data_IF_589423916231
#
_entry.id   IF_589423916231
#
_cell.length_a   1.000
_cell.length_b   1.000
_cell.length_c   1.000
_cell.angle_alpha   90.00
_cell.angle_beta   90.00
_cell.angle_gamma   90.00
#
_symmetry.space_group_name_H-M   'P 1'
#
loop_
_entity.id
_entity.type
_entity.pdbx_description
1 polymer ?
#
# COMPACT_ATOMS: atom_id res chain seq x y z
N UNK A 1 15.47 19.15 -13.51
CA UNK A 1 15.04 17.88 -12.40
C UNK A 1 13.97 17.25 -13.57
N UNK A 2 13.61 16.23 -12.95
CA UNK A 2 12.65 15.41 -13.36
C UNK A 2 11.62 15.67 -12.83
N UNK A 3 9.90 16.45 -13.12
CA UNK A 3 9.03 16.62 -12.42
C UNK A 3 8.60 15.90 -11.18
N UNK A 4 8.60 16.23 -10.33
CA UNK A 4 8.29 15.73 -8.73
C UNK A 4 6.85 15.92 -8.81
N UNK A 5 6.35 14.25 -8.78
CA UNK A 5 4.61 14.49 -9.00
C UNK A 5 3.87 14.73 -7.55
N UNK A 6 4.30 14.57 -6.35
CA UNK A 6 4.32 14.66 -5.11
C UNK A 6 4.22 16.30 -4.70
N UNK A 7 4.77 17.02 -5.71
CA UNK A 7 4.49 18.92 -5.29
C UNK A 7 3.53 19.15 -5.98
N UNK A 8 2.55 18.22 -6.70
CA UNK A 8 1.06 18.96 -7.62
C UNK A 8 0.42 18.02 -7.13
N UNK A 9 0.18 17.42 -5.79
CA UNK A 9 -0.83 16.85 -5.39
C UNK A 9 -1.64 17.49 -4.33
N UNK A 10 -2.76 17.33 -3.94
CA UNK A 10 -3.83 18.05 -2.97
C UNK A 10 -3.14 17.81 -1.76
N UNK A 11 -3.21 19.20 -0.68
CA UNK A 11 -2.72 18.68 0.82
C UNK A 11 -4.10 18.63 1.66
N UNK A 12 -4.52 17.54 2.74
CA UNK A 12 -3.54 16.32 2.46
C UNK A 12 -3.97 15.52 1.17
N UNK A 13 -3.18 14.71 0.94
CA UNK A 13 -3.23 14.00 0.01
C UNK A 13 -3.33 12.44 0.27
N UNK A 14 -3.86 11.47 -0.04
CA UNK A 14 -4.41 9.99 0.23
C UNK A 14 -3.95 8.79 -0.69
N UNK A 15 -3.39 8.08 0.08
CA UNK A 15 -1.91 6.88 -0.76
C UNK A 15 -3.42 5.05 -0.23
N UNK A 16 -3.19 4.75 -1.05
CA UNK A 16 -2.79 3.26 -0.88
C UNK A 16 -2.02 2.62 -0.30
N UNK A 17 -2.50 2.28 0.54
CA UNK A 17 -0.63 1.61 1.18
C UNK A 17 -0.49 0.77 0.56
N UNK A 18 1.08 0.03 0.25
CA UNK A 18 1.39 -0.90 -0.49
C UNK A 18 1.32 -2.84 0.66
N UNK A 19 0.53 -3.47 0.13
CA UNK A 19 0.27 -4.28 0.64
C UNK A 19 0.51 -5.51 0.36
N UNK A 20 1.20 -6.94 0.09
CA UNK A 20 1.66 -7.82 -0.32
C UNK A 20 0.29 -8.71 -0.63
N UNK A 21 0.73 -9.48 -2.05
CA UNK A 21 -0.62 -10.31 -2.50
C UNK A 21 -1.84 -9.48 -2.43
N UNK A 22 -2.28 -8.20 -2.37
CA UNK A 22 -3.55 -7.35 -1.83
C UNK A 22 -3.12 -6.46 -3.29
N UNK A 23 -2.35 -5.18 -2.97
CA UNK A 23 -2.06 -4.39 -4.04
C UNK A 23 -1.99 -4.17 -5.51
N UNK A 24 -2.38 -5.60 -6.15
CA UNK A 24 -2.25 -5.40 -7.57
C UNK A 24 -2.98 -4.50 -8.46
N UNK A 25 -2.58 -4.68 -9.71
CA UNK A 25 -3.66 -3.59 -10.58
C UNK A 25 -5.22 -4.33 -10.62
N UNK A 26 -5.18 -5.41 -10.51
CA UNK A 26 -6.92 -6.04 -10.11
C UNK A 26 -7.59 -5.19 -9.00
N UNK A 27 -6.87 -5.14 -7.66
CA UNK A 27 -7.40 -4.45 -6.07
C UNK A 27 -7.25 -3.09 -6.37
N UNK A 28 -6.37 -2.43 -7.08
CA UNK A 28 -5.89 -1.12 -7.68
C UNK A 28 -7.12 -0.14 -8.32
N UNK A 29 -7.57 -1.33 -9.28
CA UNK A 29 -9.11 -0.72 -10.08
C UNK A 29 -10.23 -0.80 -9.00
N UNK A 30 -10.47 -1.56 -8.38
CA UNK A 30 -11.41 -1.86 -7.47
C UNK A 30 -11.48 -0.73 -6.35
N UNK A 31 -10.42 -0.57 -6.11
CA UNK A 31 -10.10 0.58 -4.88
C UNK A 31 -10.70 2.08 -5.87
N UNK A 32 -10.12 2.39 -7.00
CA UNK A 32 -10.26 3.50 -8.02
C UNK A 32 -11.51 3.45 -7.72
N UNK A 33 -12.51 2.54 -8.53
CA UNK A 33 -13.81 2.78 -8.41
C UNK A 33 -14.85 2.85 -7.48
N UNK A 34 -14.53 2.18 -6.52
CA UNK A 34 -14.78 2.58 -4.69
C UNK A 34 -14.98 3.69 -4.47
N UNK A 35 -13.32 4.25 -4.18
CA UNK A 35 -13.33 5.56 -3.95
C UNK A 35 -11.73 5.63 -4.27
N UNK A 36 -11.53 6.61 -5.32
CA UNK A 36 -9.65 6.58 -5.67
C UNK A 36 -8.82 7.64 -5.18
N UNK A 37 -7.89 6.56 -4.19
CA UNK A 37 -6.88 7.53 -3.41
C UNK A 37 -6.45 8.39 -4.34
N UNK A 38 -5.30 9.64 -4.14
CA UNK A 38 -4.78 10.13 -4.62
C UNK A 38 -3.38 9.69 -5.50
N UNK A 39 -2.72 8.69 -4.76
CA UNK A 39 -1.31 7.61 -5.50
C UNK A 39 -1.48 6.18 -4.74
N UNK A 40 -1.46 5.58 -5.99
CA UNK A 40 -1.36 4.19 -5.51
C UNK A 40 0.50 3.74 -5.26
N UNK A 41 0.52 2.58 -4.79
CA UNK A 41 1.47 2.11 -4.71
C UNK A 41 1.75 0.22 -4.95
N UNK A 42 2.28 -0.30 -5.85
CA UNK A 42 2.86 -1.55 -6.10
C UNK A 42 2.79 -2.25 -4.85
N UNK A 43 2.22 -3.66 -5.12
CA UNK A 43 2.83 -4.84 -4.58
C UNK A 43 4.47 -4.60 -4.11
N UNK A 44 4.67 -5.40 -3.20
CA UNK A 44 6.22 -5.49 -2.60
C UNK A 44 6.81 -6.09 -3.58
N UNK A 45 7.80 -5.33 -4.24
CA UNK A 45 9.00 -6.19 -5.74
C UNK A 45 10.32 -6.52 -4.67
N UNK A 46 10.61 -8.05 -4.94
CA UNK A 46 11.69 -8.35 -4.87
C UNK A 46 13.01 -7.57 -5.82
N UNK A 47 14.06 -6.75 -4.70
CA UNK A 47 14.88 -6.23 -5.90
C UNK A 47 15.81 -7.58 -6.44
N UNK A 48 16.44 -8.30 -5.52
CA UNK A 48 17.03 -9.82 -5.69
C UNK A 48 16.21 -10.94 -7.01
N UNK A 49 15.08 -10.53 -6.45
CA UNK A 49 14.68 -11.76 -7.79
C UNK A 49 14.10 -11.40 -8.91
N UNK A 50 14.03 -9.55 -8.91
CA UNK A 50 14.12 -8.68 -10.16
C UNK A 50 14.99 -8.51 -10.97
N UNK A 51 16.21 -8.56 -10.63
CA UNK A 51 17.72 -8.53 -11.23
C UNK A 51 18.02 -10.16 -11.57
N UNK A 52 17.77 -11.25 -10.55
CA UNK A 52 18.07 -12.47 -11.43
C UNK A 52 16.87 -12.84 -12.96
N UNK A 53 18.04 -13.15 -13.36
CA UNK A 53 17.53 -14.23 -14.78
C UNK A 53 16.12 -14.72 -14.82
N UNK A 54 16.05 -15.78 -13.55
CA UNK A 54 14.88 -16.51 -13.54
C UNK A 54 13.51 -16.10 -12.34
N UNK A 55 14.08 -15.00 -11.81
CA UNK A 55 13.23 -14.33 -10.29
C UNK A 55 12.35 -13.67 -11.10
N UNK A 56 12.77 -12.99 -12.54
CA UNK A 56 12.15 -11.67 -13.20
C UNK A 56 10.48 -12.29 -13.34
N UNK A 57 10.52 -13.32 -14.11
CA UNK A 57 9.27 -13.52 -14.06
C UNK A 57 8.07 -13.54 -13.01
N UNK A 58 8.87 -14.24 -11.66
CA UNK A 58 7.95 -14.26 -10.20
C UNK A 58 7.32 -12.75 -9.89
N UNK A 59 7.77 -11.87 -10.28
CA UNK A 59 7.76 -10.33 -9.81
C UNK A 59 7.19 -9.46 -11.09
N UNK A 60 7.24 -9.84 -12.15
CA UNK A 60 6.52 -9.41 -13.28
C UNK A 60 5.24 -8.67 -13.35
N UNK A 61 4.19 -9.91 -12.75
CA UNK A 61 2.95 -9.09 -12.46
C UNK A 61 2.70 -7.83 -11.06
N UNK A 62 3.51 -8.14 -10.29
CA UNK A 62 3.80 -6.87 -9.15
C UNK A 62 3.67 -5.49 -9.94
N UNK A 63 4.52 -5.57 -10.97
CA UNK A 63 4.98 -4.46 -11.53
C UNK A 63 3.89 -4.20 -12.85
N UNK A 64 3.10 -4.64 -12.88
CA UNK A 64 1.69 -4.96 -13.86
C UNK A 64 0.88 -3.62 -13.65
N UNK A 65 0.92 -2.50 -14.29
CA UNK A 65 0.09 -1.43 -14.21
C UNK A 65 -0.77 -1.05 -15.47
N UNK A 66 -2.11 -0.18 -15.63
CA UNK A 66 -2.28 0.49 -16.44
C UNK A 66 -2.57 2.19 -16.34
N UNK A 67 -2.61 2.92 -17.41
CA UNK A 67 -2.31 4.62 -17.93
C UNK A 67 -3.06 5.03 -16.81
N UNK A 68 -4.09 4.41 -16.52
CA UNK A 68 -5.55 5.27 -15.48
C UNK A 68 -5.01 5.09 -14.21
N UNK A 69 -4.29 4.14 -13.64
CA UNK A 69 -3.72 3.87 -12.27
C UNK A 69 -2.53 4.93 -11.90
N UNK A 70 -1.71 5.81 -12.38
CA UNK A 70 -1.21 6.61 -12.28
C UNK A 70 -1.81 8.23 -11.70
N UNK A 71 -0.82 8.38 -10.71
CA UNK A 71 0.27 8.17 -10.35
C UNK A 71 0.42 6.89 -9.59
N UNK A 72 1.51 6.36 -10.11
CA UNK A 72 1.78 5.15 -9.71
C UNK A 72 3.66 4.70 -9.08
N UNK A 73 3.69 4.79 -8.08
CA UNK A 73 4.47 4.01 -7.36
C UNK A 73 5.31 2.85 -7.31
N UNK A 74 6.47 2.71 -7.73
CA UNK A 74 6.90 1.14 -7.88
C UNK A 74 7.57 1.18 -5.76
N UNK A 75 6.72 0.10 -5.29
CA UNK A 75 7.43 -0.01 -3.73
C UNK A 75 8.25 -1.68 -4.18
N UNK A 76 9.64 -1.42 -3.68
CA UNK A 76 10.67 -2.25 -4.35
C UNK A 76 11.07 -2.60 -2.32
N UNK A 77 11.60 -3.61 -2.13
CA UNK A 77 12.43 -3.94 -1.28
C UNK A 77 13.45 -5.14 -1.29
N UNK A 78 15.05 -4.71 -0.37
CA UNK A 78 16.17 -5.51 -0.60
C UNK A 78 17.53 -5.32 0.15
N UNK A 79 17.84 -5.59 -0.07
CA UNK A 79 19.52 -5.47 1.08
C UNK A 79 21.21 -5.01 0.03
N UNK A 80 20.33 -4.74 -2.09
CA UNK A 80 21.79 -4.79 -2.08
C UNK A 80 21.84 -3.16 -3.08
N UNK A 81 22.45 -2.42 -2.93
CA UNK A 81 22.25 -1.29 -3.60
C UNK A 81 22.60 -1.25 -5.37
N UNK A 82 23.25 -1.72 -5.64
CA UNK A 82 23.09 -2.26 -7.17
C UNK A 82 21.99 -2.34 -7.63
N UNK A 83 21.36 -3.83 -7.12
CA UNK A 83 20.04 -3.75 -7.44
C UNK A 83 18.82 -2.74 -7.60
N UNK A 84 18.72 -1.96 -6.62
CA UNK A 84 18.39 -1.00 -6.10
C UNK A 84 18.28 0.61 -7.37
N UNK A 85 19.11 0.20 -7.97
CA UNK A 85 19.99 1.35 -8.91
C UNK A 85 19.13 0.35 -10.13
N UNK A 86 19.98 -0.65 -10.66
CA UNK A 86 19.60 -1.27 -12.15
C UNK A 86 17.37 -1.35 -11.91
N UNK A 87 17.07 -1.81 -10.82
CA UNK A 87 15.35 -1.34 -10.61
C UNK A 87 14.69 -0.08 -10.97
N UNK A 88 15.41 1.13 -10.39
CA UNK A 88 15.30 2.74 -9.90
C UNK A 88 15.19 3.17 -12.13
N UNK A 89 16.42 2.43 -12.72
CA UNK A 89 16.54 2.98 -13.89
C UNK A 89 15.50 2.27 -15.20
N UNK A 90 14.99 0.80 -14.54
CA UNK A 90 14.16 0.22 -15.35
C UNK A 90 12.85 0.71 -15.06
N UNK A 91 11.96 1.16 -13.96
CA UNK A 91 11.08 1.44 -13.38
C UNK A 91 10.59 3.19 -14.07
N UNK A 92 11.69 4.25 -14.04
CA UNK A 92 11.88 4.84 -15.11
C UNK A 92 11.21 4.69 -16.21
N UNK A 93 11.86 3.70 -16.78
CA UNK A 93 11.63 3.26 -18.60
C UNK A 93 10.35 2.75 -18.32
N UNK A 94 9.69 1.77 -17.80
CA UNK A 94 8.59 1.51 -17.60
C UNK A 94 6.94 2.29 -17.41
N UNK A 95 7.77 3.77 -16.83
CA UNK A 95 6.91 4.25 -16.31
C UNK A 95 6.24 4.94 -15.30
N UNK A 96 6.51 4.13 -14.14
CA UNK A 96 6.42 4.56 -12.78
C UNK A 96 6.93 6.10 -12.76
N UNK A 97 6.12 6.25 -11.71
CA UNK A 97 6.49 8.02 -11.31
C UNK A 97 7.04 8.49 -9.96
N UNK A 98 7.37 7.41 -9.78
CA UNK A 98 7.94 7.10 -8.21
C UNK A 98 8.62 6.21 -8.01
N UNK A 99 9.37 5.90 -7.12
CA UNK A 99 10.18 4.53 -6.50
C UNK A 99 9.90 4.64 -4.55
N UNK A 100 10.12 3.69 -4.46
CA UNK A 100 9.60 3.89 -3.13
C UNK A 100 10.49 2.31 -2.09
N UNK A 101 11.09 2.45 -0.89
CA UNK A 101 11.65 1.52 -0.47
C UNK A 101 10.92 1.37 0.43
N UNK A 102 10.63 0.04 1.23
CA UNK A 102 10.66 -0.62 1.98
C UNK A 102 11.05 -0.83 3.21
N UNK A 103 11.50 -0.05 3.74
CA UNK A 103 11.71 -0.26 5.67
C UNK A 103 11.25 -0.63 6.57
N UNK A 104 9.67 -0.98 6.33
CA UNK A 104 8.54 -0.75 7.30
C UNK A 104 8.17 -2.47 7.36
N UNK A 105 8.61 -3.69 6.56
CA UNK A 105 7.88 -4.90 6.70
C UNK A 105 8.06 -5.33 7.91
N UNK A 106 7.01 -6.14 8.73
CA UNK A 106 8.01 -6.37 9.86
C UNK A 106 7.88 -8.19 9.84
N UNK A 107 7.84 -8.76 8.95
CA UNK A 107 8.02 -9.88 9.00
C UNK A 107 9.39 -10.96 9.27
N UNK A 108 9.01 -11.46 10.04
CA UNK A 108 10.33 -12.54 10.75
C UNK A 108 11.21 -12.56 9.64
N UNK A 109 10.92 -13.25 8.65
CA UNK A 109 12.15 -13.91 8.36
C UNK A 109 12.44 -12.56 7.20
N UNK A 110 11.62 -11.25 6.63
CA UNK A 110 12.18 -10.40 5.73
C UNK A 110 13.49 -9.49 7.34
N UNK A 111 13.13 -9.46 8.24
CA UNK A 111 13.51 -8.36 8.66
C UNK A 111 14.96 -8.84 9.81
N UNK A 112 14.83 -10.29 9.88
CA UNK A 112 15.99 -10.94 10.39
C UNK A 112 16.84 -11.02 9.68
N UNK A 113 16.89 -11.04 8.05
CA UNK A 113 18.07 -11.06 7.27
C UNK A 113 18.40 -9.59 6.80
N UNK A 114 18.00 -8.47 7.70
CA UNK A 114 18.27 -7.11 7.13
C UNK A 114 17.77 -6.58 6.16
N UNK A 115 16.60 -7.12 5.80
CA UNK A 115 15.85 -6.39 4.70
C UNK A 115 14.41 -6.00 5.82
N UNK A 116 13.30 -4.81 4.41
CA UNK A 116 12.49 -4.17 5.42
C UNK A 116 12.86 -3.83 6.64
N UNK A 117 11.71 -3.93 8.13
CA UNK A 117 12.08 -2.78 8.75
C UNK A 117 13.84 -3.17 9.64
N UNK A 118 14.50 -4.50 8.86
CA UNK A 118 15.64 -4.83 9.37
C UNK A 118 16.45 -4.09 9.30
N UNK A 119 16.33 -3.02 8.02
CA UNK A 119 16.96 -1.77 7.96
C UNK A 119 17.49 -0.75 8.63
N UNK A 120 15.85 -1.01 9.81
CA UNK A 120 16.48 0.31 11.28
C UNK A 120 17.82 -0.07 11.66
N UNK A 121 18.10 -1.51 11.71
CA UNK A 121 19.64 -1.77 12.57
C UNK A 121 20.23 -1.75 12.10
N UNK A 122 20.26 -1.47 10.11
CA UNK A 122 21.76 -0.61 9.51
C UNK A 122 21.52 0.25 8.40
N UNK A 123 21.36 1.70 9.22
CA UNK A 123 21.29 2.55 8.59
C UNK A 123 22.32 3.10 7.51
N UNK A 124 23.12 2.98 7.24
CA UNK A 124 24.14 2.66 6.29
C UNK A 124 23.85 2.45 5.26
N UNK A 125 23.48 1.26 5.35
CA UNK A 125 23.01 0.18 4.23
C UNK A 125 21.79 1.08 3.88
N UNK A 126 20.69 1.38 4.72
CA UNK A 126 19.72 2.36 4.21
C UNK A 126 20.01 3.51 3.16
N UNK A 127 20.68 4.23 3.94
CA UNK A 127 21.34 5.31 3.06
C UNK A 127 21.61 4.86 1.78
N UNK A 128 22.65 3.82 1.69
CA UNK A 128 23.44 3.39 0.33
C UNK A 128 21.80 2.94 -0.73
N UNK A 129 21.20 2.06 0.04
CA UNK A 129 19.99 1.87 -0.75
C UNK A 129 19.11 3.09 -1.50
N UNK A 130 18.88 4.39 -0.50
CA UNK A 130 18.19 5.58 -1.07
C UNK A 130 18.92 6.13 -2.22
N UNK A 131 20.52 6.41 -1.93
CA UNK A 131 21.57 6.95 -2.79
C UNK A 131 20.97 6.21 -4.44
N UNK A 132 21.21 4.84 -4.09
CA UNK A 132 20.65 4.00 -5.59
C UNK A 132 20.19 4.44 -6.32
N UNK A 133 18.86 4.04 -5.39
CA UNK A 133 17.31 4.24 -6.27
C UNK A 133 17.11 5.46 -6.59
N UNK A 134 18.07 6.77 -6.62
CA UNK A 134 18.06 7.98 -7.25
C UNK A 134 18.48 7.73 -8.72
N UNK A 135 19.01 6.72 -8.98
CA UNK A 135 19.87 6.56 -10.71
C UNK A 135 18.83 7.06 -11.28
N UNK A 136 17.34 6.32 -11.59
CA UNK A 136 16.50 6.41 -12.49
C UNK A 136 16.17 7.69 -12.65
N UNK A 137 16.20 8.84 -11.43
CA UNK A 137 15.92 9.91 -11.50
C UNK A 137 14.52 10.38 -11.76
N UNK A 138 13.93 9.20 -10.64
CA UNK A 138 12.38 9.65 -9.87
C UNK A 138 12.73 9.94 -8.71
N UNK A 139 11.74 10.90 -8.16
CA UNK A 139 11.47 10.72 -6.80
C UNK A 139 11.33 9.30 -5.87
N UNK A 140 12.54 9.57 -5.46
CA UNK A 140 12.38 8.28 -3.80
C UNK A 140 11.83 8.87 -2.45
N UNK A 141 11.02 7.84 -2.19
CA UNK A 141 10.09 8.07 -1.47
C UNK A 141 10.83 6.52 -0.14
N UNK A 142 10.45 6.78 0.68
CA UNK A 142 10.48 5.64 2.43
C UNK A 142 9.80 5.46 2.90
N UNK A 143 8.69 4.11 2.98
CA UNK A 143 7.86 3.78 3.59
C UNK A 143 8.71 2.63 5.10
N UNK A 144 8.65 3.39 6.25
CA UNK A 144 9.25 2.82 7.47
C UNK A 144 8.28 2.83 8.33
N UNK A 145 9.13 2.71 9.76
CA UNK A 145 7.76 2.45 11.14
C UNK A 145 9.03 3.19 11.89
N UNK A 146 8.41 3.27 13.57
CA UNK A 146 9.38 4.07 14.18
C UNK A 146 10.50 3.70 14.86
N UNK A 147 10.42 2.09 14.92
CA UNK A 147 11.67 1.70 15.12
C UNK A 147 11.81 -0.08 15.08
N UNK A 148 12.83 -0.45 15.55
CA UNK A 148 13.35 -1.79 15.56
C UNK A 148 12.02 -2.57 16.59
N UNK A 149 12.62 -1.89 18.03
CA UNK A 149 12.50 -2.44 19.42
C UNK A 149 11.60 -1.56 20.13
N UNK A 150 11.72 -0.52 20.85
CA UNK A 150 11.68 0.36 21.29
C UNK A 150 10.66 1.70 20.53
N UNK A 151 10.08 2.46 20.99
CA UNK A 151 9.24 3.27 20.23
C UNK A 151 10.80 4.44 20.20
N UNK A 152 10.91 4.82 21.05
CA UNK A 152 12.25 6.05 21.41
C UNK A 152 13.67 5.92 20.01
N UNK A 153 13.28 4.71 19.54
CA UNK A 153 14.07 4.90 17.77
C UNK A 153 13.96 5.69 17.35
N UNK A 154 12.99 6.03 17.13
CA UNK A 154 12.38 6.77 15.99
C UNK A 154 12.90 8.25 15.79
N UNK A 155 13.54 8.88 16.80
CA UNK A 155 14.19 10.28 16.93
C UNK A 155 15.68 9.81 15.82
N UNK A 156 16.34 8.93 16.24
CA UNK A 156 17.40 8.56 15.79
C UNK A 156 17.24 8.26 14.14
N UNK A 157 15.99 7.30 14.65
CA UNK A 157 15.95 6.48 12.61
C UNK A 157 15.36 7.50 11.63
N UNK A 158 14.57 8.22 12.23
CA UNK A 158 13.91 9.20 11.35
C UNK A 158 14.78 10.71 10.93
N UNK A 159 15.70 10.47 11.75
CA UNK A 159 16.60 11.67 11.43
C UNK A 159 17.31 11.44 10.38
N UNK A 160 18.05 10.16 10.77
CA UNK A 160 19.14 9.39 9.73
C UNK A 160 17.98 9.61 8.33
N UNK A 161 17.09 9.11 8.22
CA UNK A 161 16.20 8.93 6.53
C UNK A 161 16.01 9.99 6.25
N UNK A 162 15.61 11.51 6.96
CA UNK A 162 15.36 12.94 6.86
C UNK A 162 16.32 13.35 6.13
N UNK A 163 18.26 12.92 6.41
CA UNK A 163 18.99 13.28 5.80
C UNK A 163 19.44 13.21 4.35
N UNK A 164 18.45 12.17 4.02
CA UNK A 164 18.39 11.34 2.64
C UNK A 164 18.06 11.86 1.35
N UNK A 165 17.59 13.25 1.47
CA UNK A 165 16.73 14.30 0.34
C UNK A 165 16.10 13.17 -0.15
N UNK A 166 14.92 12.66 0.05
CA UNK A 166 13.48 11.74 -0.67
C UNK A 166 12.76 12.98 -0.36
N UNK A 167 11.81 12.53 -1.23
CA UNK A 167 10.40 13.08 -1.68
C UNK A 167 9.29 13.50 -0.80
N UNK A 168 9.34 11.87 -0.05
CA UNK A 168 8.49 11.66 0.94
C UNK A 168 8.20 10.08 1.63
N UNK A 169 7.78 10.97 3.02
CA UNK A 169 8.53 9.98 4.32
C UNK A 169 7.14 8.99 5.37
N UNK A 170 6.97 8.25 4.67
CA UNK A 170 5.32 7.13 5.17
C UNK A 170 5.81 6.55 6.21
N UNK A 171 5.39 7.09 7.65
CA UNK A 171 5.73 6.01 8.77
C UNK A 171 4.43 5.70 9.04
N UNK A 172 4.32 4.53 9.28
CA UNK A 172 3.94 3.75 10.33
C UNK A 172 3.82 3.68 11.92
N UNK A 173 3.05 4.32 12.48
CA UNK A 173 3.09 4.67 13.98
C UNK A 173 3.19 3.31 14.54
N UNK A 174 4.50 2.20 14.57
CA UNK A 174 4.64 1.62 15.09
C UNK A 174 5.48 0.80 15.37
N UNK A 175 6.67 0.23 16.49
CA UNK A 175 7.64 -0.59 15.32
C UNK A 175 7.61 -1.97 15.17
N UNK A 176 8.58 -2.25 14.28
CA UNK A 176 8.48 -3.58 14.17
C UNK A 176 8.17 -4.45 15.31
N UNK A 177 8.92 -4.23 16.47
CA UNK A 177 8.49 -5.31 17.50
C UNK A 177 6.74 -5.17 18.26
N UNK A 178 6.41 -3.81 18.00
CA UNK A 178 4.91 -4.22 18.37
C UNK A 178 3.80 -4.78 17.07
N UNK A 179 4.43 -4.82 15.92
CA UNK A 179 3.94 -5.55 14.38
C UNK A 179 2.32 -4.46 14.25
N UNK A 180 0.75 -5.41 15.01
CA UNK A 180 -0.27 -4.05 14.83
C UNK A 180 -0.81 -4.67 16.45
N UNK A 181 -0.45 -5.16 17.41
CA UNK A 181 -0.96 -5.64 18.64
C UNK A 181 -0.94 -4.40 19.64
N UNK A 182 -1.18 -3.42 19.52
CA UNK A 182 -0.80 -1.78 20.39
C UNK A 182 -1.72 -0.60 19.23
N UNK A 183 -2.48 0.16 19.89
CA UNK A 183 -2.66 1.16 18.98
C UNK A 183 -1.19 2.23 18.26
N UNK A 184 -2.03 2.64 17.29
CA UNK A 184 -0.76 3.79 16.44
C UNK A 184 -0.49 4.77 17.25
N UNK A 185 1.11 5.56 17.11
CA UNK A 185 1.04 6.26 18.33
C UNK A 185 1.11 7.85 18.01
N UNK A 186 -0.28 8.35 17.42
CA UNK A 186 -0.57 9.96 16.66
C UNK A 186 0.18 10.55 17.90
N UNK A 187 0.17 9.91 18.85
CA UNK A 187 0.99 11.14 19.78
C UNK A 187 1.88 11.55 19.39
N UNK A 188 3.01 10.69 18.66
CA UNK A 188 4.25 11.21 18.22
C UNK A 188 3.99 11.87 16.87
N UNK A 189 2.94 12.57 16.22
CA UNK A 189 2.63 12.90 15.35
C UNK A 189 3.39 14.09 15.32
N UNK A 190 3.01 15.46 16.33
CA UNK A 190 3.74 16.43 16.28
C UNK A 190 5.24 16.49 16.13
N UNK A 191 5.96 15.72 17.35
CA UNK A 191 7.11 15.94 17.64
C UNK A 191 7.86 15.59 16.27
N UNK A 192 7.88 14.38 15.40
CA UNK A 192 7.99 13.81 14.44
C UNK A 192 7.87 14.66 13.17
N UNK A 193 6.64 15.47 12.85
CA UNK A 193 6.42 16.64 12.30
C UNK A 193 7.57 17.85 12.43
N UNK A 194 7.81 18.18 13.47
CA UNK A 194 8.73 19.09 13.83
C UNK A 194 10.23 18.28 13.43
N UNK A 195 10.69 17.80 13.64
CA UNK A 195 11.69 16.63 13.31
C UNK A 195 12.27 17.02 12.00
N UNK A 196 11.15 16.65 10.98
CA UNK A 196 10.77 16.61 9.47
C UNK A 196 11.00 18.00 9.65
N UNK A 197 10.39 19.07 9.97
CA UNK A 197 10.42 20.91 9.37
C UNK A 197 11.58 21.38 9.86
N UNK A 198 12.28 20.66 10.98
CA UNK A 198 13.78 21.12 11.02
C UNK A 198 14.59 20.51 10.47
N UNK A 199 15.20 19.46 9.74
CA UNK A 199 16.09 18.69 9.55
C UNK A 199 15.43 18.70 7.33
N UNK A 200 14.14 18.42 7.25
CA UNK A 200 13.97 18.61 5.63
C UNK A 200 12.60 18.79 5.40
N UNK A 201 12.40 20.25 5.66
CA UNK A 201 11.18 20.62 5.40
C UNK A 201 10.56 20.59 3.66
N UNK A 202 11.88 20.28 2.82
CA UNK A 202 10.86 19.76 1.66
C UNK A 202 10.15 18.31 1.73
N UNK A 203 10.56 17.16 2.24
CA UNK A 203 10.10 16.13 1.97
C UNK A 203 8.67 16.24 2.36
N UNK A 204 7.57 15.76 2.25
CA UNK A 204 6.79 15.41 2.97
C UNK A 204 6.49 14.19 3.67
N UNK A 205 5.31 14.39 4.89
CA UNK A 205 5.59 13.60 5.79
C UNK A 205 3.88 12.97 5.35
N UNK A 206 4.26 11.59 5.41
CA UNK A 206 3.09 10.64 5.30
C UNK A 206 2.87 9.84 6.71
N UNK A 207 1.19 10.11 6.92
CA UNK A 207 0.87 9.38 8.23
C UNK A 207 0.51 8.18 8.01
N UNK A 208 0.35 6.70 8.53
CA UNK A 208 -0.30 5.64 8.43
C UNK A 208 -0.09 4.56 9.89
N UNK A 209 -1.29 4.03 9.82
CA UNK A 209 -1.55 2.96 11.20
C UNK A 209 -3.06 3.58 11.92
N UNK A 210 -3.63 2.48 11.85
CA UNK A 210 -4.76 2.79 12.57
C UNK A 210 -5.79 3.59 12.17
N UNK A 211 -5.88 4.52 10.66
CA UNK A 211 -6.49 5.05 10.02
C UNK A 211 -7.60 4.08 9.04
N UNK A 212 -8.55 4.69 9.45
CA UNK A 212 -10.25 3.52 8.82
C UNK A 212 -10.26 3.84 7.37
N UNK A 213 -10.20 4.98 7.23
CA UNK A 213 -11.09 6.37 5.96
C UNK A 213 -10.73 7.93 5.63
N UNK A 214 -10.92 8.17 4.63
CA UNK A 214 -10.84 9.42 4.51
C UNK A 214 -11.04 10.49 5.91
N UNK A 215 -12.34 10.62 6.35
CA UNK A 215 -12.51 11.07 7.54
C UNK A 215 -12.07 11.45 8.30
N UNK A 216 -11.39 10.23 8.61
CA UNK A 216 -10.38 10.09 10.32
C UNK A 216 -9.05 11.05 9.81
N UNK A 217 -8.50 10.21 8.36
CA UNK A 217 -7.39 11.31 7.72
C UNK A 217 -7.94 12.51 7.65
N UNK A 218 -8.48 13.20 7.19
CA UNK A 218 -8.77 14.66 7.30
C UNK A 218 -8.38 15.60 8.73
N UNK A 219 -9.22 14.63 9.69
CA UNK A 219 -9.31 14.76 11.01
C UNK A 219 -7.95 15.31 11.63
N UNK A 220 -7.10 13.98 11.54
CA UNK A 220 -5.77 14.07 11.43
C UNK A 220 -4.89 15.06 10.73
N UNK A 221 -5.01 15.29 9.49
CA UNK A 221 -4.39 16.03 8.65
C UNK A 221 -4.52 17.53 9.00
N UNK A 222 -5.58 17.91 9.51
CA UNK A 222 -6.59 19.30 10.46
C UNK A 222 -5.19 19.46 11.48
N UNK A 223 -5.58 18.09 12.29
CA UNK A 223 -5.16 18.06 13.63
C UNK A 223 -3.47 18.89 13.72
N UNK A 224 -2.95 17.93 12.75
CA UNK A 224 -1.12 17.69 13.17
C UNK A 224 -0.62 18.48 11.83
N UNK A 225 -1.44 19.33 10.84
CA UNK A 225 -0.72 19.45 9.65
C UNK A 225 0.52 18.38 8.93
N UNK A 226 0.07 17.24 8.93
CA UNK A 226 0.48 16.30 7.78
C UNK A 226 0.34 16.91 6.37
N UNK A 227 1.04 16.11 6.17
CA UNK A 227 1.10 16.29 4.04
C UNK A 227 0.21 15.47 3.36
N UNK A 228 0.68 14.08 3.93
CA UNK A 228 -0.76 12.80 3.15
C UNK A 228 -0.91 11.53 4.25
N UNK A 229 -2.10 11.22 3.81
CA UNK A 229 -2.55 10.21 4.68
C UNK A 229 -2.87 8.59 4.24
N UNK A 230 -1.76 7.89 4.67
CA UNK A 230 -1.67 6.13 4.02
C UNK A 230 -2.85 5.32 4.43
N UNK A 231 -3.82 4.78 3.76
CA UNK A 231 -4.86 3.91 4.89
C UNK A 231 -4.36 2.89 3.95
N UNK A 232 -4.55 1.68 5.02
CA UNK A 232 -3.80 -0.24 4.69
C UNK A 232 -5.02 -0.87 4.79
N UNK A 233 -5.27 -0.90 6.10
CA UNK A 233 -6.06 -2.88 6.43
C UNK A 233 -7.49 -1.99 6.76
N UNK A 234 -7.75 -0.25 6.41
CA UNK A 234 -8.81 0.13 6.60
C UNK A 234 -10.27 -0.67 5.82
N UNK A 235 -9.23 -0.19 4.27
CA UNK A 235 -10.29 -0.77 3.02
C UNK A 235 -10.78 -2.36 3.31
N UNK A 236 -10.69 -3.20 4.41
CA UNK A 236 -10.64 -4.36 4.06
C UNK A 236 -12.39 -4.20 4.66
N UNK A 237 -12.21 -3.27 5.56
CA UNK A 237 -13.40 -2.95 6.46
C UNK A 237 -14.54 -2.21 5.72
N UNK A 238 -13.99 -1.04 4.48
CA UNK A 238 -14.81 -0.19 3.59
C UNK A 238 -14.00 -0.20 2.83
N UNK A 239 -14.28 -0.69 1.28
CA UNK A 239 -13.61 -0.74 0.63
C UNK A 239 -13.69 0.71 -0.26
N UNK A 240 -14.87 1.30 0.03
CA UNK A 240 -14.97 2.82 0.31
C UNK A 240 -14.33 3.93 0.89
N UNK A 241 -13.47 3.34 1.61
CA UNK A 241 -12.45 4.64 2.30
C UNK A 241 -11.38 5.49 1.85
N UNK A 242 -11.88 5.84 0.80
CA UNK A 242 -11.19 7.02 -0.36
C UNK A 242 -12.04 8.08 -0.40
N UNK A 243 -13.53 7.44 -0.84
CA UNK A 243 -14.56 8.46 -0.96
C UNK A 243 -14.37 9.92 -0.67
N UNK A 244 -14.57 10.87 -1.14
CA UNK A 244 -14.84 12.45 -1.32
C UNK A 244 -15.71 12.63 -0.18
N UNK A 245 -16.73 12.16 -0.51
CA UNK A 245 -18.30 12.22 0.09
C UNK A 245 -18.54 11.03 0.86
N UNK A 246 -18.21 10.33 1.32
CA UNK A 246 -18.92 9.03 2.21
C UNK A 246 -20.14 9.38 2.31
N UNK A 247 -20.75 8.45 2.21
CA UNK A 247 -22.36 7.52 2.11
C UNK A 247 -22.52 6.08 2.34
N UNK A 248 -23.69 5.88 3.09
CA UNK A 248 -23.87 4.39 2.66
C UNK A 248 -24.53 3.85 1.46
N UNK A 249 -23.62 2.63 1.49
CA UNK A 249 -23.80 1.65 0.47
C UNK A 249 -24.72 0.49 0.68
N UNK A 250 -25.45 0.22 -0.55
CA UNK A 250 -26.09 -0.86 -0.65
C UNK A 250 -25.42 -1.83 -0.58
N UNK A 251 -25.92 -3.58 -0.17
CA UNK A 251 -25.11 -4.68 -0.68
C UNK A 251 -24.86 -5.05 -2.03
N UNK A 252 -25.69 -4.27 -3.17
CA UNK A 252 -25.92 -4.36 -4.42
C UNK A 252 -24.13 -3.79 -5.05
N UNK A 253 -23.58 -2.65 -4.22
CA UNK A 253 -22.90 -1.75 -4.85
C UNK A 253 -21.48 -2.66 -4.51
N UNK A 254 -21.21 -3.09 -3.01
CA UNK A 254 -20.33 -4.27 -2.88
C UNK A 254 -20.33 -5.20 -3.78
N UNK A 255 -21.58 -6.02 -4.28
CA UNK A 255 -21.52 -7.34 -4.76
C UNK A 255 -21.15 -6.64 -6.48
N UNK A 256 -21.12 -5.22 -6.96
CA UNK A 256 -20.73 -5.01 -7.91
C UNK A 256 -18.93 -4.90 -7.97
N UNK A 257 -18.72 -4.84 -6.85
CA UNK A 257 -17.33 -4.31 -6.53
C UNK A 257 -16.50 -5.61 -6.71
N UNK A 258 -17.07 -6.99 -6.27
CA UNK A 258 -17.01 -8.23 -6.05
C UNK A 258 -16.62 -8.94 -7.55
N UNK A 259 -18.01 -8.16 -8.47
CA UNK A 259 -17.81 -8.77 -9.88
C UNK A 259 -16.88 -8.05 -10.53
N UNK A 260 -16.83 -6.89 -10.43
CA UNK A 260 -15.43 -5.97 -11.32
C UNK A 260 -14.17 -6.88 -10.87
N UNK A 261 -14.06 -7.27 -9.38
CA UNK A 261 -12.82 -7.98 -9.47
C UNK A 261 -12.76 -9.26 -10.07
N UNK A 262 -14.01 -10.44 -10.21
CA UNK A 262 -13.81 -11.25 -10.91
C UNK A 262 -13.22 -11.10 -12.42
N UNK A 263 -14.03 -10.21 -13.08
CA UNK A 263 -13.50 -9.54 -14.41
C UNK A 263 -12.05 -9.69 -14.63
N UNK A 264 -12.10 -8.54 -13.91
CA UNK A 264 -10.69 -7.80 -14.03
C UNK A 264 -9.36 -8.98 -13.39
N UNK A 265 -9.78 -9.72 -12.65
CA UNK A 265 -8.78 -11.09 -12.69
C UNK A 265 -8.95 -12.34 -13.45
N UNK A 266 -9.83 -12.36 -13.84
CA UNK A 266 -9.95 -12.93 -15.54
C UNK A 266 -9.26 -12.24 -16.81
N UNK A 267 -9.55 -11.16 -16.86
CA UNK A 267 -8.89 -10.37 -17.29
C UNK A 267 -7.16 -10.41 -17.75
N UNK A 268 -6.90 -10.40 -16.42
CA UNK A 268 -5.50 -10.48 -16.37
C UNK A 268 -4.62 -11.67 -15.88
N UNK A 269 -5.66 -13.02 -15.83
CA UNK A 269 -4.92 -14.19 -15.68
C UNK A 269 -3.77 -15.03 -15.99
N UNK A 270 -3.17 -14.69 -17.22
CA UNK A 270 -2.05 -14.84 -17.45
C UNK A 270 -0.82 -13.91 -17.28
N UNK A 271 -1.26 -12.47 -16.50
CA UNK A 271 -0.14 -11.83 -15.96
C UNK A 271 -0.11 -12.28 -14.57
N UNK A 272 -1.23 -12.19 -14.29
CA UNK A 272 -1.31 -12.34 -12.69
C UNK A 272 -1.89 -13.74 -12.66
N UNK A 273 -1.33 -15.11 -12.17
CA UNK A 273 -1.93 -16.33 -11.96
C UNK A 273 -1.92 -16.33 -10.74
N UNK A 274 -3.44 -15.50 -10.24
CA UNK A 274 -4.01 -15.82 -8.72
C UNK A 274 -4.57 -16.98 -8.80
N UNK A 275 -4.31 -17.77 -7.66
CA UNK A 275 -4.91 -19.16 -7.07
C UNK A 275 -6.67 -18.50 -6.76
N UNK A 276 -7.38 -19.51 -6.97
CA UNK A 276 -8.97 -18.88 -5.96
C UNK A 276 -8.90 -18.53 -4.38
N UNK A 277 -8.22 -19.36 -3.64
CA UNK A 277 -7.47 -19.00 -2.19
C UNK A 277 -7.22 -17.71 -2.01
N UNK A 278 -6.52 -16.77 -3.30
CA UNK A 278 -5.68 -15.34 -2.80
C UNK A 278 -7.16 -14.83 -2.93
N UNK A 279 -8.49 -15.19 -4.03
CA UNK A 279 -10.12 -14.36 -3.63
C UNK A 279 -10.31 -14.51 -2.62
N UNK A 280 -10.42 -15.72 -2.06
CA UNK A 280 -11.45 -16.38 -1.15
C UNK A 280 -10.90 -14.85 -0.13
N UNK A 281 -10.03 -14.40 -0.07
CA UNK A 281 -9.91 -13.53 1.34
C UNK A 281 -10.33 -11.64 1.24
N UNK A 282 -11.13 -11.90 0.11
CA UNK A 282 -11.80 -10.96 -0.08
C UNK A 282 -13.14 -10.82 -0.29
N UNK A 283 -13.97 -11.95 -0.17
CA UNK A 283 -15.20 -12.24 -0.30
C UNK A 283 -15.55 -11.61 0.87
N UNK A 284 -14.74 -11.51 2.05
CA UNK A 284 -15.62 -10.58 3.29
C UNK A 284 -15.61 -9.46 3.18
N UNK A 285 -15.29 -8.59 2.38
CA UNK A 285 -14.98 -6.99 1.88
C UNK A 285 -16.10 -6.95 1.12
N UNK A 286 -17.06 -7.48 0.39
CA UNK A 286 -17.94 -7.22 -0.66
C UNK A 286 -19.42 -7.83 -0.08
N UNK A 287 -19.22 -9.18 0.55
CA UNK A 287 -20.55 -10.27 0.80
C UNK A 287 -20.94 -9.67 2.19
N UNK A 288 -21.55 -8.76 2.54
CA UNK A 288 -21.65 -8.14 3.82
C UNK A 288 -23.00 -7.22 3.80
N UNK A 289 -23.67 -6.72 5.05
CA UNK A 289 -24.72 -5.64 5.40
C UNK A 289 -26.30 -6.57 4.83
N UNK A 290 -26.09 -7.79 4.14
CA UNK A 290 -27.66 -8.44 4.17
C UNK A 290 -27.96 -10.08 4.76
N UNK A 291 -29.26 -9.80 4.61
CA UNK A 291 -29.82 -11.20 5.25
C UNK A 291 -28.86 -12.70 4.65
N UNK A 292 -28.06 -13.57 5.01
CA UNK A 292 -27.87 -14.43 4.28
C UNK A 292 -26.62 -14.06 3.95
N UNK A 293 -26.03 -13.21 3.82
CA UNK A 293 -24.48 -12.91 3.29
C UNK A 293 -23.37 -14.25 4.15
N UNK A 294 -23.62 -14.40 5.47
CA UNK A 294 -22.91 -14.92 6.22
C UNK A 294 -22.47 -17.07 5.07
N UNK A 295 -23.71 -17.11 5.15
CA UNK A 295 -24.04 -18.48 4.36
C UNK A 295 -23.47 -18.57 2.91
N UNK A 296 -23.65 -17.31 2.06
CA UNK A 296 -23.07 -17.15 0.49
C UNK A 296 -21.58 -16.91 0.60
N UNK A 297 -21.35 -15.88 1.62
CA UNK A 297 -19.54 -16.09 1.68
C UNK A 297 -19.21 -17.59 2.43
N UNK A 298 -19.92 -18.47 3.15
CA UNK A 298 -19.34 -19.96 2.98
C UNK A 298 -19.82 -20.53 2.01
N UNK A 299 -20.33 -20.61 1.18
CA UNK A 299 -20.48 -21.58 -0.19
C UNK A 299 -19.43 -20.77 -1.00
N UNK A 300 -19.55 -19.70 -1.07
CA UNK A 300 -17.92 -19.03 -2.41
C UNK A 300 -16.75 -19.45 -1.72
N UNK A 301 -16.53 -19.82 -0.52
CA UNK A 301 -15.19 -20.53 0.03
C UNK A 301 -14.86 -22.00 -0.68
N UNK A 302 -16.04 -22.19 -1.33
CA UNK A 302 -15.66 -23.56 -1.93
C UNK A 302 -15.15 -23.70 -3.15
N UNK A 303 -15.74 -22.27 -3.87
CA UNK A 303 -15.33 -22.34 -5.43
C UNK A 303 -14.22 -22.33 -5.30
N UNK A 304 -13.98 -22.90 -7.37
CA UNK A 304 -12.61 -23.06 -7.69
C UNK A 304 -12.48 -22.30 -8.92
N UNK A 305 -13.47 -21.94 -9.29
CA UNK A 305 -13.25 -20.42 -10.64
C UNK A 305 -14.07 -19.56 -10.47
N UNK A 306 -14.04 -18.20 -11.20
CA UNK A 306 -14.21 -17.23 -10.70
C UNK A 306 -15.78 -17.39 -11.55
N UNK A 307 -16.29 -18.14 -12.14
CA UNK A 307 -17.74 -18.74 -13.28
C UNK A 307 -18.29 -19.09 -11.93
N UNK A 308 -17.66 -19.96 -11.38
CA UNK A 308 -18.69 -20.70 -10.05
C UNK A 308 -19.28 -19.62 -8.99
N UNK A 309 -18.17 -18.46 -8.88
CA UNK A 309 -18.30 -17.54 -7.94
C UNK A 309 -19.76 -16.55 -8.77
N UNK A 310 -19.67 -16.69 -9.62
CA UNK A 310 -20.66 -15.59 -10.76
C UNK A 310 -22.04 -17.04 -10.80
N UNK A 311 -21.92 -17.56 -10.83
CA UNK A 311 -23.32 -18.51 -10.65
C UNK A 311 -23.96 -18.14 -9.30
N UNK A 312 -23.11 -18.55 -8.18
CA UNK A 312 -23.42 -18.54 -6.61
C UNK A 312 -23.99 -17.27 -6.82
N UNK A 313 -23.41 -15.68 -7.10
CA UNK A 313 -24.11 -14.82 -7.20
C UNK A 313 -25.48 -14.39 -7.63
N UNK A 314 -25.63 -15.10 -9.14
CA UNK A 314 -26.40 -15.28 -9.51
C UNK A 314 -27.79 -15.79 -9.14
N UNK A 315 -27.57 -16.52 -8.41
CA UNK A 315 -28.55 -17.53 -7.79
C UNK A 315 -29.24 -17.28 -6.81
N UNK A 316 -28.09 -16.07 -5.95
CA UNK A 316 -28.21 -15.08 -4.54
C UNK A 316 -29.41 -14.30 -4.47
N UNK A 317 -30.59 -14.46 -4.20
CA UNK A 317 -31.66 -13.38 -3.87
C UNK A 317 -31.34 -12.65 -2.64
N UNK A 318 -31.04 -11.16 -2.84
CA UNK A 318 -30.73 -10.03 -1.67
C UNK A 318 -32.17 -10.33 -0.85
N UNK A 319 -32.15 -10.55 0.08
CA UNK A 319 -34.07 -10.68 0.74
C UNK A 319 -33.30 -9.32 1.47
N UNK A 320 -33.70 -8.20 0.93
CA UNK A 320 -33.60 -6.69 2.22
C UNK A 320 -34.20 -6.77 3.64
N UNK A 321 -33.21 -6.78 4.64
CA UNK A 321 -33.69 -6.82 5.66
C UNK A 321 -35.40 -5.83 5.59
N UNK A 322 -36.13 -5.85 5.60
CA UNK A 322 -37.35 -5.35 6.05
C UNK A 322 -36.78 -4.30 7.61
N UNK A 323 -36.87 -3.09 7.20
CA UNK A 323 -36.70 -2.46 8.98
C UNK A 323 -37.18 -2.76 9.88
#
# INVERSE_FOLDING_TARGET
MKENFWNDLPKPFFVLAPMEDVTDTVFRHVVAQAGRPDVFFTEFTNSDSYCHPEGEKSVRGRLHFTEDEQPLVAHIWGDNPEFFRQMSIDMAKKGFKGIDLNMGCPVPNVAQRGKGSGLILRPDIAAELIEAAKAGGLPVSVKTRLGYKDVEEWKEWLTHILKQDIANLSIHLRTRKEMSAVDAHWELIPEIKKLRDEIAPQTLLTINGDIPDRQVGLELAEKYGIDGVMIGRGIFKNPFAFEKEPKEHSPEEYLDLLKLQLDLQDKYAEMLPRSMSGLHRFFKIYVKGFRGAGELRNQLMNTKSTDEVRELLNNFEINKVEE
#
